data_IF_269640641579
#
_entry.id   IF_269640641579
#
_cell.length_a   1.000
_cell.length_b   1.000
_cell.length_c   1.000
_cell.angle_alpha   90.00
_cell.angle_beta   90.00
_cell.angle_gamma   90.00
#
_symmetry.space_group_name_H-M   'P 1'
#
loop_
_entity.id
_entity.type
_entity.pdbx_description
1 polymer ?
#
# COMPACT_ATOMS: atom_id res chain seq x y z
N UNK A 1 -16.85 35.12 -27.09
CA UNK A 1 -16.97 33.73 -25.65
C UNK A 1 -16.63 32.99 -26.40
N UNK A 2 -15.33 32.51 -25.87
CA UNK A 2 -14.91 31.33 -25.75
C UNK A 2 -15.18 30.12 -24.47
N UNK A 3 -15.58 29.55 -24.37
CA UNK A 3 -15.99 28.32 -23.03
C UNK A 3 -14.57 27.19 -22.67
N UNK A 4 -13.68 27.58 -22.10
CA UNK A 4 -12.61 26.82 -21.83
C UNK A 4 -13.55 25.89 -21.40
N UNK A 5 -13.38 24.98 -22.21
CA UNK A 5 -13.04 23.64 -21.32
C UNK A 5 -12.31 22.91 -20.62
N UNK A 6 -13.05 22.73 -19.70
CA UNK A 6 -12.01 22.56 -18.41
C UNK A 6 -11.64 21.24 -18.92
N UNK A 7 -10.18 20.60 -19.19
CA UNK A 7 -9.96 19.31 -19.10
C UNK A 7 -9.88 18.87 -17.68
N UNK A 8 -10.87 18.33 -17.67
CA UNK A 8 -11.08 17.25 -16.27
C UNK A 8 -9.75 16.58 -16.00
N UNK A 9 -8.32 16.85 -15.39
CA UNK A 9 -7.38 16.34 -14.95
C UNK A 9 -7.66 15.17 -14.10
N UNK A 10 -7.10 14.21 -15.04
CA UNK A 10 -7.70 13.03 -14.72
C UNK A 10 -6.50 12.48 -13.69
N UNK A 11 -7.05 11.99 -12.67
CA UNK A 11 -5.89 11.64 -11.31
C UNK A 11 -5.15 10.54 -11.98
N UNK A 12 -3.89 10.27 -11.91
CA UNK A 12 -3.09 9.48 -12.49
C UNK A 12 -3.44 8.02 -11.82
N UNK A 13 -4.19 6.99 -12.05
CA UNK A 13 -4.22 5.82 -11.77
C UNK A 13 -3.37 5.20 -10.61
N UNK A 14 -3.60 4.45 -9.57
CA UNK A 14 -2.80 4.15 -8.63
C UNK A 14 -1.98 2.52 -9.24
N UNK A 15 -1.08 1.90 -9.25
CA UNK A 15 -0.72 0.86 -9.69
C UNK A 15 -0.74 -0.26 -8.31
N UNK A 16 -1.50 -1.49 -9.56
CA UNK A 16 -1.93 -2.62 -8.02
C UNK A 16 -1.54 -4.01 -8.76
N UNK A 17 -0.13 -4.36 -8.10
CA UNK A 17 -0.13 -6.01 -8.63
C UNK A 17 -1.31 -7.03 -7.78
N UNK A 18 -1.58 -8.07 -8.34
CA UNK A 18 -2.75 -8.86 -8.13
C UNK A 18 -2.05 -10.87 -8.14
N UNK A 19 -1.95 -10.82 -7.08
CA UNK A 19 -1.68 -12.25 -6.57
C UNK A 19 -2.41 -13.45 -6.83
N UNK A 20 -2.38 -14.40 -7.43
CA UNK A 20 -3.52 -15.42 -8.02
C UNK A 20 -2.81 -17.02 -7.50
N UNK A 21 -3.58 -18.04 -7.67
CA UNK A 21 -2.97 -19.47 -7.24
C UNK A 21 -4.05 -20.47 -8.00
N UNK A 22 -4.63 -19.80 -8.71
CA UNK A 22 -5.44 -20.60 -9.27
C UNK A 22 -6.74 -20.11 -10.96
N UNK A 23 -7.43 -20.04 -10.89
CA UNK A 23 -8.60 -19.68 -11.73
C UNK A 23 -8.48 -17.86 -12.26
N UNK A 24 -8.48 -17.19 -10.62
CA UNK A 24 -8.57 -15.73 -11.00
C UNK A 24 -9.52 -15.20 -11.38
N UNK A 25 -10.75 -15.56 -10.68
CA UNK A 25 -12.09 -14.72 -10.95
C UNK A 25 -12.09 -13.71 -10.05
N UNK A 26 -11.47 -13.32 -8.96
CA UNK A 26 -11.64 -12.42 -8.42
C UNK A 26 -10.81 -11.36 -9.17
N UNK A 27 -9.73 -11.99 -9.47
CA UNK A 27 -8.80 -10.99 -10.40
C UNK A 27 -8.84 -10.57 -11.30
N UNK A 28 -9.86 -11.40 -12.10
CA UNK A 28 -10.80 -10.54 -13.22
C UNK A 28 -11.90 -9.85 -13.08
N UNK A 29 -12.59 -9.72 -12.08
CA UNK A 29 -13.47 -8.78 -11.47
C UNK A 29 -12.86 -7.24 -10.88
N UNK A 30 -10.90 -7.38 -10.66
CA UNK A 30 -10.24 -6.39 -10.76
C UNK A 30 -10.15 -6.02 -11.92
N UNK A 31 -9.14 -6.76 -12.98
CA UNK A 31 -9.62 -6.13 -14.19
C UNK A 31 -10.30 -5.77 -15.03
N UNK A 32 -12.08 -5.79 -15.00
CA UNK A 32 -12.69 -5.32 -15.30
C UNK A 32 -13.47 -4.02 -15.05
N UNK A 33 -13.53 -3.87 -13.45
CA UNK A 33 -13.34 -2.68 -13.13
C UNK A 33 -12.63 -1.40 -13.27
N UNK A 34 -10.98 -2.25 -13.26
CA UNK A 34 -10.11 -1.02 -13.67
C UNK A 34 -10.71 -0.08 -15.09
N UNK A 35 -11.10 -0.76 -16.19
CA UNK A 35 -11.15 -0.58 -17.33
C UNK A 35 -12.46 0.71 -17.10
N UNK A 36 -13.58 0.79 -16.36
CA UNK A 36 -13.84 2.30 -16.09
C UNK A 36 -12.97 3.62 -16.27
N UNK A 37 -13.29 4.21 -16.73
CA UNK A 37 -12.99 5.79 -16.59
C UNK A 37 -12.47 6.91 -15.48
N UNK A 38 -13.10 6.15 -14.43
CA UNK A 38 -13.13 6.62 -13.69
C UNK A 38 -13.06 5.50 -12.33
N UNK A 39 -11.80 4.97 -12.36
CA UNK A 39 -11.30 4.06 -11.86
C UNK A 39 -10.10 4.37 -11.00
N UNK A 40 -9.94 4.45 -10.16
CA UNK A 40 -8.74 4.99 -9.62
C UNK A 40 -7.44 4.21 -9.50
N UNK A 41 -7.49 3.19 -9.97
CA UNK A 41 -6.45 1.92 -9.99
C UNK A 41 -6.38 1.36 -11.19
N UNK A 42 -4.89 0.90 -11.57
CA UNK A 42 -4.68 -0.15 -12.52
C UNK A 42 -3.77 -1.17 -12.45
N UNK A 43 -4.18 -2.35 -12.97
CA UNK A 43 -3.40 -3.62 -12.61
C UNK A 43 -2.57 -3.29 -13.76
N UNK A 44 -1.51 -3.54 -13.07
CA UNK A 44 0.32 -3.90 -13.85
C UNK A 44 0.95 -4.87 -14.18
N UNK A 45 0.43 -5.71 -12.74
CA UNK A 45 0.90 -7.12 -12.90
C UNK A 45 -0.21 -7.91 -12.33
N UNK A 46 0.31 -9.37 -12.86
CA UNK A 46 -0.68 -10.75 -12.01
C UNK A 46 0.52 -10.96 -11.64
N UNK A 47 0.74 -11.82 -10.56
CA UNK A 47 1.69 -12.97 -10.17
C UNK A 47 0.91 -14.14 -9.59
N UNK A 48 1.47 -15.39 -9.82
CA UNK A 48 1.38 -16.47 -9.56
C UNK A 48 2.32 -17.42 -8.58
N UNK A 49 2.16 -18.12 -7.49
CA UNK A 49 2.56 -19.14 -7.33
C UNK A 49 2.84 -20.27 -7.96
N UNK A 50 1.88 -20.84 -8.94
CA UNK A 50 1.79 -21.86 -10.19
C UNK A 50 1.79 -21.13 -11.57
N UNK A 51 2.49 -21.77 -12.05
CA UNK A 51 2.72 -21.43 -13.74
C UNK A 51 1.50 -21.78 -14.74
N UNK A 52 0.35 -23.02 -14.08
CA UNK A 52 -0.38 -23.03 -14.91
C UNK A 52 -1.41 -22.75 -13.97
N UNK A 53 -1.82 -21.55 -13.20
CA UNK A 53 -2.66 -20.93 -13.12
C UNK A 53 -3.65 -20.37 -14.49
N UNK A 54 -4.76 -20.59 -14.59
CA UNK A 54 -5.80 -20.14 -15.47
C UNK A 54 -5.71 -18.83 -15.52
N UNK A 55 -5.77 -17.99 -14.29
CA UNK A 55 -5.77 -16.80 -14.35
C UNK A 55 -4.71 -15.80 -15.12
N UNK A 56 -3.13 -16.40 -14.89
CA UNK A 56 -2.54 -15.78 -15.98
C UNK A 56 -2.38 -15.89 -17.58
N UNK A 57 -3.16 -16.95 -18.18
CA UNK A 57 -3.57 -16.62 -19.32
C UNK A 57 -4.78 -15.62 -19.54
N UNK A 58 -5.96 -15.80 -18.69
CA UNK A 58 -6.32 -14.40 -18.56
C UNK A 58 -5.74 -13.24 -18.67
N UNK A 59 -5.35 -13.07 -17.49
CA UNK A 59 -4.26 -11.50 -17.50
C UNK A 59 -3.50 -11.30 -18.80
N UNK A 60 -2.89 -12.17 -19.27
CA UNK A 60 -2.21 -11.68 -20.48
C UNK A 60 -3.06 -11.70 -22.05
N UNK A 61 -4.39 -12.08 -21.89
CA UNK A 61 -4.91 -11.71 -22.85
C UNK A 61 -5.98 -10.43 -23.03
N UNK A 62 -5.88 -10.37 -21.40
CA UNK A 62 -5.82 -8.68 -21.16
C UNK A 62 -5.16 -7.62 -21.43
N UNK A 63 -3.84 -7.95 -21.71
CA UNK A 63 -3.06 -7.09 -22.00
C UNK A 63 -1.91 -6.97 -20.56
N UNK A 64 -2.14 -7.68 -19.86
CA UNK A 64 -1.23 -7.32 -18.43
C UNK A 64 -0.33 -7.96 -18.25
N UNK A 65 0.76 -8.17 -17.96
CA UNK A 65 1.88 -8.36 -17.94
C UNK A 65 1.46 -9.65 -16.75
N UNK A 66 2.58 -10.68 -16.63
CA UNK A 66 2.44 -11.40 -16.11
C UNK A 66 3.50 -11.79 -15.25
N UNK A 67 3.66 -12.71 -14.20
CA UNK A 67 5.09 -13.64 -13.42
C UNK A 67 4.10 -14.72 -13.17
N UNK A 68 5.01 -15.71 -13.19
CA UNK A 68 5.12 -16.90 -12.65
C UNK A 68 6.59 -17.69 -11.82
N UNK A 69 5.73 -17.86 -10.68
CA UNK A 69 7.49 -18.63 -10.32
C UNK A 69 6.69 -19.84 -9.53
N UNK A 70 7.13 -20.85 -9.49
CA UNK A 70 6.79 -22.35 -8.70
C UNK A 70 7.21 -21.98 -7.31
N UNK A 71 6.54 -22.26 -6.27
CA UNK A 71 7.33 -22.52 -4.91
C UNK A 71 7.92 -23.94 -4.84
N UNK A 72 7.53 -24.75 -5.47
CA UNK A 72 7.60 -26.13 -5.06
C UNK A 72 9.21 -26.17 -5.49
N UNK A 73 9.75 -26.93 -4.21
CA UNK A 73 11.42 -27.08 -4.05
C UNK A 73 12.22 -26.11 -3.91
N UNK A 74 11.42 -24.54 -3.38
CA UNK A 74 11.94 -23.57 -3.44
C UNK A 74 12.21 -22.84 -1.82
N UNK A 75 13.24 -22.61 -1.17
CA UNK A 75 12.55 -21.91 0.11
C UNK A 75 11.81 -20.91 0.18
N UNK A 76 10.88 -20.56 1.21
CA UNK A 76 9.87 -20.01 1.29
C UNK A 76 10.60 -18.26 1.25
N UNK A 77 11.72 -18.10 1.92
CA UNK A 77 12.32 -16.74 1.29
C UNK A 77 12.98 -16.42 0.40
N UNK A 78 13.02 -17.19 -0.68
CA UNK A 78 13.60 -16.91 -1.36
C UNK A 78 12.60 -16.86 -2.68
N UNK A 79 11.69 -17.44 -2.68
CA UNK A 79 10.44 -17.58 -3.51
C UNK A 79 9.55 -15.90 -3.60
N UNK A 80 9.39 -15.86 -1.75
CA UNK A 80 8.77 -14.26 -1.72
C UNK A 80 9.84 -13.08 -1.85
N UNK A 81 10.89 -13.41 -1.83
CA UNK A 81 12.35 -12.41 -2.24
C UNK A 81 11.76 -11.98 -3.96
N UNK A 82 11.93 -12.77 -4.32
CA UNK A 82 11.44 -12.73 -5.70
C UNK A 82 10.16 -12.24 -6.37
N UNK A 83 9.22 -12.58 -5.79
CA UNK A 83 7.32 -12.60 -5.67
C UNK A 83 7.71 -10.98 -5.56
N UNK A 84 8.36 -10.34 -4.92
CA UNK A 84 8.36 -8.69 -3.94
C UNK A 84 9.14 -8.42 -5.57
N UNK A 85 10.28 -8.75 -5.55
CA UNK A 85 11.06 -7.96 -6.89
C UNK A 85 10.39 -7.67 -8.28
N UNK A 86 10.03 -8.85 -8.60
CA UNK A 86 8.63 -9.03 -9.86
C UNK A 86 7.77 -7.19 -9.62
N UNK A 87 7.09 -7.54 -8.11
CA UNK A 87 6.00 -6.87 -8.06
C UNK A 87 6.36 -5.05 -7.82
N UNK A 88 7.56 -5.11 -7.66
CA UNK A 88 8.39 -3.51 -7.34
C UNK A 88 9.32 -3.56 -8.37
N UNK A 89 9.35 -4.33 -9.31
CA UNK A 89 9.77 -4.10 -11.13
C UNK A 89 8.64 -3.28 -11.77
N UNK A 90 7.16 -3.79 -11.17
CA UNK A 90 6.08 -3.77 -11.80
C UNK A 90 5.98 -2.05 -11.86
N UNK A 91 6.21 -1.15 -10.62
CA UNK A 91 5.97 -0.14 -10.23
C UNK A 91 4.79 -0.07 -9.37
N UNK A 92 4.34 -1.41 -8.74
CA UNK A 92 2.97 -1.15 -8.06
C UNK A 92 3.33 -0.79 -6.46
N UNK A 93 2.02 -0.22 -6.13
CA UNK A 93 1.66 0.58 -5.08
C UNK A 93 1.08 -0.12 -4.07
N UNK A 94 -0.01 -1.00 -4.41
CA UNK A 94 -0.39 -1.58 -3.53
C UNK A 94 -0.77 -3.55 -4.28
N UNK A 95 -1.01 -4.13 -3.45
CA UNK A 95 -0.79 -5.90 -3.58
C UNK A 95 -2.42 -6.15 -3.49
N UNK A 96 -3.32 -6.67 -4.16
CA UNK A 96 -4.72 -7.37 -3.95
C UNK A 96 -4.15 -9.15 -4.27
N UNK A 97 -4.25 -9.95 -2.71
CA UNK A 97 -4.70 -11.20 -3.15
C UNK A 97 -5.79 -12.01 -3.68
N UNK A 98 -5.83 -12.07 -4.66
CA UNK A 98 -7.16 -12.55 -5.54
C UNK A 98 -7.29 -14.09 -5.51
N UNK A 99 -6.98 -14.93 -4.39
CA UNK A 99 -7.22 -16.32 -4.21
C UNK A 99 -5.85 -16.88 -4.32
N UNK A 100 -4.73 -15.95 -3.80
CA UNK A 100 -3.50 -16.29 -3.83
C UNK A 100 -3.31 -17.22 -2.32
N UNK A 101 -2.92 -18.87 -2.39
CA UNK A 101 -3.33 -19.95 -1.59
C UNK A 101 -2.32 -19.75 -1.08
N UNK A 102 -1.42 -19.38 -0.32
CA UNK A 102 0.17 -19.33 0.15
C UNK A 102 0.01 -18.69 1.28
N UNK A 103 0.58 -18.99 2.49
CA UNK A 103 0.44 -18.00 3.96
C UNK A 103 2.14 -17.34 3.45
N UNK A 104 1.73 -16.28 3.28
CA UNK A 104 3.21 -15.16 3.36
C UNK A 104 3.97 -15.18 4.37
N UNK A 105 4.77 -14.88 4.40
CA UNK A 105 5.67 -14.72 5.96
C UNK A 105 5.79 -12.75 6.41
N UNK A 106 6.16 -12.70 7.63
CA UNK A 106 6.03 -11.73 8.05
C UNK A 106 6.72 -10.65 7.55
N UNK A 107 7.57 -10.92 7.16
CA UNK A 107 8.85 -10.30 6.31
C UNK A 107 8.16 -9.88 5.32
N UNK A 108 7.47 -10.02 4.28
CA UNK A 108 7.23 -10.24 2.78
C UNK A 108 5.40 -9.22 3.50
N UNK A 109 4.95 -9.35 4.10
CA UNK A 109 3.87 -8.72 4.32
C UNK A 109 4.10 -7.44 5.12
N UNK A 110 5.16 -7.69 5.97
CA UNK A 110 5.39 -5.78 6.48
C UNK A 110 5.98 -5.32 5.25
N UNK A 111 6.71 -5.35 4.99
CA UNK A 111 7.05 -4.73 3.30
C UNK A 111 6.07 -4.07 2.31
N UNK A 112 4.57 -4.71 2.81
CA UNK A 112 3.49 -3.98 2.02
C UNK A 112 2.20 -3.45 3.35
N UNK A 113 2.79 -3.36 4.69
CA UNK A 113 2.60 -3.41 5.37
C UNK A 113 1.20 -1.69 4.87
N UNK A 114 -0.71 -2.03 5.14
CA UNK A 114 -1.46 -1.06 5.10
C UNK A 114 -1.76 -1.01 3.64
N UNK A 115 -0.71 -1.69 2.41
CA UNK A 115 -1.04 -1.73 1.33
C UNK A 115 -1.29 -3.26 0.69
N UNK A 116 -1.66 -4.04 1.32
CA UNK A 116 -1.73 -5.17 0.83
C UNK A 116 -3.27 -5.52 1.29
N UNK A 117 -4.27 -6.00 0.72
CA UNK A 117 -5.68 -6.72 1.00
C UNK A 117 -5.80 -7.84 0.30
N UNK A 118 -6.40 -8.75 1.13
CA UNK A 118 -7.42 -10.06 1.22
C UNK A 118 -8.98 -9.94 0.79
N UNK A 119 -9.18 -10.90 -0.27
CA UNK A 119 -11.01 -10.90 -0.40
C UNK A 119 -10.72 -12.85 0.58
N UNK A 120 -11.87 -12.83 1.25
CA UNK A 120 -12.04 -13.88 2.18
C UNK A 120 -13.00 -14.27 2.12
N UNK A 121 -13.59 -15.58 1.76
CA UNK A 121 -15.13 -15.81 1.39
C UNK A 121 -15.44 -16.47 3.09
N UNK A 122 -15.76 -15.40 3.59
CA UNK A 122 -16.47 -15.66 5.06
C UNK A 122 -16.65 -14.41 5.40
N UNK A 123 -17.72 -14.46 6.62
CA UNK A 123 -18.12 -13.25 7.40
C UNK A 123 -17.07 -13.06 8.38
N UNK A 124 -16.06 -12.44 8.30
CA UNK A 124 -14.76 -12.65 9.60
C UNK A 124 -15.01 -12.00 11.00
N UNK A 125 -15.27 -12.27 11.70
CA UNK A 125 -14.14 -13.09 12.23
C UNK A 125 -14.28 -14.83 12.14
N UNK A 126 -15.40 -14.71 11.58
CA UNK A 126 -16.02 -16.52 11.69
C UNK A 126 -15.22 -17.11 10.64
N UNK A 127 -15.06 -18.21 10.98
CA UNK A 127 -14.40 -18.84 10.04
C UNK A 127 -13.10 -18.41 9.17
N UNK A 128 -11.95 -18.05 9.53
CA UNK A 128 -10.94 -18.24 9.32
C UNK A 128 -9.98 -19.28 8.65
N UNK A 129 -9.07 -18.77 7.64
CA UNK A 129 -8.48 -20.03 6.79
C UNK A 129 -9.56 -20.71 5.67
N UNK A 130 -9.63 -22.02 5.04
CA UNK A 130 -10.27 -23.12 4.55
C UNK A 130 -11.48 -23.76 5.11
N UNK A 131 -12.20 -23.89 3.82
CA UNK A 131 -13.12 -24.61 4.40
C UNK A 131 -14.86 -23.60 4.82
N UNK A 132 -14.43 -22.05 4.56
CA UNK A 132 -15.95 -21.44 5.00
C UNK A 132 -17.32 -21.97 4.63
N UNK A 133 -17.16 -22.39 3.54
CA UNK A 133 -19.32 -22.50 3.44
C UNK A 133 -19.27 -23.83 4.02
N UNK A 134 -18.36 -25.04 3.81
CA UNK A 134 -18.73 -26.29 4.53
C UNK A 134 -18.69 -26.22 5.98
N UNK A 135 -18.32 -24.69 6.48
CA UNK A 135 -18.33 -24.84 8.24
C UNK A 135 -19.65 -23.90 8.86
N UNK A 136 -19.81 -22.91 7.58
CA UNK A 136 -21.34 -22.02 7.63
C UNK A 136 -22.29 -23.13 7.80
N UNK A 137 -22.55 -23.92 6.72
CA UNK A 137 -23.26 -24.77 6.59
C UNK A 137 -23.71 -25.79 7.72
N UNK A 138 -22.90 -26.69 8.10
CA UNK A 138 -22.60 -27.45 9.09
C UNK A 138 -22.98 -26.97 10.69
N UNK A 139 -22.34 -25.27 10.52
CA UNK A 139 -22.92 -24.37 11.93
C UNK A 139 -24.13 -24.12 11.40
N UNK A 140 -24.88 -24.31 10.58
CA UNK A 140 -26.53 -23.91 10.92
C UNK A 140 -26.59 -22.35 10.54
N UNK A 141 -25.70 -21.63 10.26
CA UNK A 141 -25.88 -20.28 10.07
C UNK A 141 -26.72 -19.69 8.96
N UNK A 142 -27.20 -18.62 9.53
CA UNK A 142 -28.40 -18.16 8.71
C UNK A 142 -28.06 -17.62 7.67
N UNK A 143 -26.54 -17.19 7.08
CA UNK A 143 -25.92 -16.16 6.50
C UNK A 143 -24.71 -16.69 6.26
N UNK A 144 -24.11 -16.18 5.22
CA UNK A 144 -22.61 -16.62 4.65
C UNK A 144 -22.26 -15.42 4.11
N UNK A 145 -20.92 -15.44 3.41
CA UNK A 145 -20.59 -14.04 2.56
C UNK A 145 -19.00 -14.13 2.35
N UNK A 146 -18.34 -12.83 2.50
CA UNK A 146 -16.92 -12.18 2.13
C UNK A 146 -16.95 -10.91 2.82
N UNK A 147 -15.62 -11.09 3.13
CA UNK A 147 -14.52 -9.72 3.79
C UNK A 147 -13.23 -9.64 2.90
N UNK A 148 -13.14 -8.18 3.04
CA UNK A 148 -12.18 -7.80 2.20
C UNK A 148 -11.70 -6.97 3.63
N UNK A 149 -10.66 -7.06 3.84
CA UNK A 149 -9.45 -6.88 5.09
C UNK A 149 -8.08 -6.86 4.27
N UNK A 150 -7.40 -6.00 5.45
CA UNK A 150 -5.62 -5.40 5.18
C UNK A 150 -5.47 -6.62 5.48
N UNK A 151 -4.33 -7.11 4.79
CA UNK A 151 -3.35 -7.99 5.49
C UNK A 151 -1.95 -7.94 6.29
N UNK A 152 -2.18 -8.97 7.29
CA UNK A 152 -1.50 -8.83 8.50
C UNK A 152 -0.50 -9.76 8.45
N UNK A 153 0.47 -10.18 9.54
CA UNK A 153 1.39 -11.41 9.97
C UNK A 153 0.28 -12.32 10.55
N UNK A 154 -0.49 -12.03 11.32
CA UNK A 154 -1.73 -12.62 11.57
C UNK A 154 -2.58 -12.98 10.47
N UNK A 155 -3.08 -14.45 10.29
CA UNK A 155 -4.26 -14.76 8.92
C UNK A 155 -5.32 -14.43 9.06
N UNK A 156 -6.10 -13.89 8.48
CA UNK A 156 -7.01 -12.98 8.20
C UNK A 156 -7.86 -12.51 9.48
N UNK A 157 -6.92 -11.81 9.99
CA UNK A 157 -7.00 -11.04 11.16
C UNK A 157 -6.67 -9.61 11.04
N UNK A 158 -6.43 -9.11 10.12
CA UNK A 158 -5.79 -7.53 9.75
C UNK A 158 -7.31 -6.90 9.81
N UNK A 159 -7.26 -5.25 9.60
CA UNK A 159 -8.66 -4.28 9.62
C UNK A 159 -9.23 -4.53 8.57
N UNK A 160 -10.78 -4.73 9.07
CA UNK A 160 -12.00 -4.91 7.75
C UNK A 160 -11.74 -3.88 6.95
N UNK A 161 -11.82 -3.77 5.55
CA UNK A 161 -12.52 -2.61 4.80
C UNK A 161 -13.56 -2.66 4.19
N UNK A 162 -14.41 -4.13 4.38
CA UNK A 162 -15.54 -4.34 4.03
C UNK A 162 -15.96 -5.90 4.29
N UNK A 163 -17.59 -5.67 3.98
CA UNK A 163 -17.99 -7.04 4.55
C UNK A 163 -19.34 -7.07 3.55
N UNK A 164 -19.55 -8.38 2.82
CA UNK A 164 -21.06 -8.50 2.44
C UNK A 164 -21.81 -9.51 2.55
N UNK A 165 -22.58 -9.45 3.54
CA UNK A 165 -23.55 -10.82 3.97
C UNK A 165 -24.41 -11.62 2.82
N UNK A 166 -24.38 -12.55 2.64
CA UNK A 166 -25.51 -13.19 2.12
C UNK A 166 -26.39 -13.83 2.26
N UNK A 167 -27.66 -14.32 2.39
CA UNK A 167 -28.57 -15.22 3.24
C UNK A 167 -27.75 -16.75 2.40
N UNK A 168 -27.66 -17.62 3.36
CA UNK A 168 -28.18 -19.47 3.11
C UNK A 168 -29.55 -19.90 2.93
N UNK A 169 -29.67 -20.49 1.87
CA UNK A 169 -31.15 -20.63 1.44
C UNK A 169 -31.55 -22.11 1.41
N UNK A 170 -32.41 -22.79 2.28
CA UNK A 170 -32.67 -23.97 2.17
C UNK A 170 -31.93 -24.82 0.81
N UNK A 171 -31.91 -26.05 1.28
CA UNK A 171 -30.60 -27.06 0.01
C UNK A 171 -29.76 -26.05 -0.35
N UNK A 172 -28.62 -25.43 -0.08
CA UNK A 172 -27.20 -24.95 -0.37
C UNK A 172 -26.83 -26.41 0.05
N UNK A 173 -25.36 -26.23 -0.76
CA UNK A 173 -24.52 -27.31 -0.94
C UNK A 173 -23.37 -26.33 -0.32
N UNK A 174 -21.92 -26.59 -0.39
CA UNK A 174 -20.90 -26.11 -0.25
C UNK A 174 -20.49 -24.81 -1.53
N UNK A 175 -20.95 -26.17 -2.94
CA UNK A 175 -20.83 -24.86 -4.49
C UNK A 175 -21.62 -24.57 -4.48
N UNK A 176 -22.69 -24.17 -4.26
CA UNK A 176 -23.98 -23.49 -4.45
C UNK A 176 -23.55 -22.28 -3.69
N UNK A 177 -23.82 -22.20 -2.29
CA UNK A 177 -23.02 -21.32 -2.04
C UNK A 177 -21.81 -20.25 -2.35
N UNK A 178 -20.66 -21.25 -2.44
CA UNK A 178 -19.71 -20.65 -2.67
C UNK A 178 -19.93 -19.87 -4.14
N UNK A 179 -20.55 -20.33 -5.05
CA UNK A 179 -21.01 -19.80 -6.06
C UNK A 179 -21.68 -18.15 -5.94
N UNK A 180 -22.63 -18.17 -5.11
CA UNK A 180 -23.46 -17.50 -4.65
C UNK A 180 -22.58 -15.93 -3.79
N UNK A 181 -21.49 -16.40 -3.31
CA UNK A 181 -20.62 -15.92 -2.69
C UNK A 181 -19.54 -15.17 -3.25
N UNK A 182 -19.41 -16.06 -4.44
CA UNK A 182 -18.08 -15.28 -5.20
C UNK A 182 -19.06 -14.16 -5.77
N UNK A 183 -20.05 -13.82 -6.64
CA UNK A 183 -20.73 -12.77 -6.62
C UNK A 183 -20.74 -11.13 -6.00
N UNK A 184 -20.99 -11.88 -4.44
CA UNK A 184 -20.28 -10.64 -3.50
C UNK A 184 -19.17 -10.38 -3.65
N UNK A 185 -18.24 -11.30 -3.66
CA UNK A 185 -16.70 -10.85 -3.51
C UNK A 185 -16.54 -9.92 -4.75
N UNK A 186 -16.70 -10.47 -6.01
CA UNK A 186 -16.56 -9.42 -7.32
C UNK A 186 -16.72 -7.99 -6.80
N UNK A 187 -17.80 -7.76 -6.66
CA UNK A 187 -18.61 -6.75 -6.19
C UNK A 187 -17.77 -5.96 -5.08
N UNK A 188 -17.48 -6.53 -4.04
CA UNK A 188 -17.57 -5.79 -2.63
C UNK A 188 -15.68 -5.96 -3.11
N UNK A 189 -14.59 -5.92 -3.70
CA UNK A 189 -13.49 -6.52 -3.73
C UNK A 189 -12.98 -5.25 -4.53
N UNK A 190 -13.46 -4.86 -5.94
CA UNK A 190 -13.13 -3.81 -6.68
C UNK A 190 -13.58 -2.66 -5.68
N UNK A 191 -14.73 -2.64 -4.71
CA UNK A 191 -14.93 -1.41 -4.29
C UNK A 191 -14.03 -1.35 -3.18
N UNK A 192 -13.78 -2.27 -2.43
CA UNK A 192 -13.11 -1.81 -1.50
C UNK A 192 -11.23 -1.77 -1.69
N UNK A 193 -10.78 -2.42 -2.80
CA UNK A 193 -9.88 -1.22 -3.30
C UNK A 193 -9.74 -0.15 -4.40
N UNK A 194 -10.83 0.25 -4.88
CA UNK A 194 -10.88 1.72 -5.23
C UNK A 194 -10.98 2.58 -3.73
N UNK A 195 -11.57 2.30 -2.93
CA UNK A 195 -11.64 3.18 -1.79
C UNK A 195 -10.69 3.44 -0.91
N UNK A 196 -9.95 2.02 -1.03
CA UNK A 196 -8.29 1.97 -0.38
C UNK A 196 -7.39 3.48 -0.74
N UNK A 197 -7.04 2.94 -2.21
CA UNK A 197 -5.97 3.27 -3.18
C UNK A 197 -6.42 5.17 -3.28
N UNK A 198 -8.04 5.45 -2.82
CA UNK A 198 -8.59 6.88 -2.50
C UNK A 198 -7.99 7.62 -1.72
N UNK A 199 -8.60 6.31 -0.39
CA UNK A 199 -8.11 7.06 1.20
C UNK A 199 -6.48 8.11 1.09
N UNK A 200 -6.46 9.09 1.95
CA UNK A 200 -5.60 9.14 2.35
C UNK A 200 -5.06 8.99 3.45
N UNK A 201 -3.73 8.14 3.39
CA UNK A 201 -3.54 6.99 4.73
C UNK A 201 -3.28 7.83 5.61
N UNK A 202 -3.88 6.65 6.83
CA UNK A 202 -4.19 7.57 8.36
C UNK A 202 -2.81 8.13 8.53
N UNK A 203 -2.79 9.41 9.51
CA UNK A 203 -1.49 10.04 9.40
C UNK A 203 -1.00 9.30 10.69
N UNK A 204 -1.46 8.36 11.55
CA UNK A 204 -0.33 7.36 12.47
C UNK A 204 0.32 6.37 11.77
N UNK A 205 -0.47 5.85 10.73
CA UNK A 205 0.21 4.90 9.56
C UNK A 205 1.86 6.21 8.89
N UNK A 206 1.29 7.24 8.21
CA UNK A 206 2.39 7.99 7.75
C UNK A 206 3.76 8.22 8.75
N UNK A 207 3.45 8.48 9.82
CA UNK A 207 4.28 8.55 11.09
C UNK A 207 5.42 7.82 11.19
N UNK A 208 4.29 6.31 11.12
CA UNK A 208 5.09 5.41 11.43
C UNK A 208 6.08 5.15 11.06
N UNK A 209 5.97 5.24 9.03
CA UNK A 209 6.78 4.76 8.04
C UNK A 209 7.86 6.00 8.10
N UNK A 210 7.72 7.62 8.34
CA UNK A 210 8.79 8.53 8.39
C UNK A 210 9.09 7.99 9.75
N UNK A 211 8.74 7.46 10.55
CA UNK A 211 9.87 7.02 12.18
C UNK A 211 11.19 5.56 11.73
N UNK A 212 10.19 5.35 11.13
CA UNK A 212 11.30 3.90 10.35
C UNK A 212 12.27 4.22 9.47
N UNK A 213 12.15 5.25 8.41
CA UNK A 213 13.32 5.88 7.94
C UNK A 213 14.07 6.71 8.27
N UNK A 214 13.40 7.79 9.49
CA UNK A 214 14.32 8.43 10.16
C UNK A 214 15.03 7.79 11.15
N UNK A 215 14.68 6.55 12.10
CA UNK A 215 15.60 6.36 13.07
C UNK A 215 16.39 5.26 12.63
N UNK A 216 16.75 4.51 10.95
CA UNK A 216 17.55 4.08 10.46
C UNK A 216 18.60 5.04 10.41
N UNK A 217 18.52 6.43 10.33
CA UNK A 217 19.88 7.40 10.06
C UNK A 217 20.83 7.28 11.69
N UNK A 218 21.98 7.35 11.38
CA UNK A 218 23.11 6.92 12.75
C UNK A 218 22.89 7.54 13.62
N UNK A 219 22.90 7.71 14.71
CA UNK A 219 22.48 8.47 16.13
C UNK A 219 21.21 9.49 16.06
N UNK A 220 20.01 8.75 15.36
CA UNK A 220 19.16 9.17 14.93
C UNK A 220 18.10 9.10 16.79
N UNK A 221 17.61 10.24 17.47
CA UNK A 221 16.10 9.93 18.21
C UNK A 221 15.23 10.69 17.95
N UNK A 222 14.09 10.08 18.50
CA UNK A 222 12.74 10.72 18.45
C UNK A 222 12.53 11.65 19.40
N UNK A 223 11.72 12.72 19.37
CA UNK A 223 11.19 13.43 20.38
C UNK A 223 9.76 13.61 19.61
N UNK A 224 8.84 14.67 20.77
CA UNK A 224 7.94 15.40 20.52
C UNK A 224 7.75 16.76 20.55
N UNK A 225 7.76 17.48 19.48
CA UNK A 225 7.78 19.05 20.08
C UNK A 225 6.58 19.72 19.36
N UNK A 226 6.01 20.46 20.14
CA UNK A 226 4.46 21.28 20.00
C UNK A 226 3.75 20.10 19.34
N UNK A 227 3.15 19.00 19.62
CA UNK A 227 2.80 17.80 19.24
C UNK A 227 2.85 16.88 18.71
N UNK A 228 3.89 17.53 17.41
CA UNK A 228 4.74 16.28 16.47
C UNK A 228 5.60 15.54 16.75
N UNK A 229 5.85 14.45 16.05
CA UNK A 229 6.89 13.86 16.10
C UNK A 229 8.07 14.16 15.00
N UNK A 230 9.33 14.52 15.80
CA UNK A 230 10.61 15.01 15.83
C UNK A 230 11.54 13.96 15.82
N UNK A 231 12.33 14.15 14.57
CA UNK A 231 13.36 13.48 14.54
C UNK A 231 15.00 13.82 14.61
N UNK A 232 15.56 14.14 15.47
CA UNK A 232 17.07 14.56 15.82
C UNK A 232 18.25 13.97 15.81
N UNK A 233 19.92 14.36 15.61
CA UNK A 233 20.70 13.77 15.97
C UNK A 233 20.83 13.38 17.62
N UNK A 234 21.34 12.71 18.04
CA UNK A 234 21.40 12.73 20.05
C UNK A 234 22.28 13.70 20.31
N UNK A 235 22.08 14.38 20.93
CA UNK A 235 22.37 15.98 21.14
C UNK A 235 22.99 17.04 20.35
N UNK A 236 21.98 16.97 19.18
CA UNK A 236 22.13 17.41 18.22
C UNK A 236 21.17 18.34 17.69
N UNK A 237 21.21 18.53 16.36
CA UNK A 237 19.81 19.32 15.51
C UNK A 237 19.00 18.47 15.04
N UNK A 238 17.97 18.87 15.26
CA UNK A 238 16.50 18.04 14.27
C UNK A 238 16.60 18.14 13.18
N UNK A 239 16.26 17.07 12.02
CA UNK A 239 16.40 17.04 10.78
C UNK A 239 14.91 16.77 10.14
N UNK A 240 14.10 16.51 11.14
CA UNK A 240 12.97 15.96 10.17
C UNK A 240 11.41 16.53 11.08
N UNK A 241 10.27 16.71 10.89
CA UNK A 241 9.09 16.72 11.78
C UNK A 241 8.04 15.88 11.03
N UNK A 242 7.00 15.40 11.53
CA UNK A 242 6.17 15.00 10.72
C UNK A 242 4.84 16.36 10.94
N UNK A 243 4.37 16.75 10.36
CA UNK A 243 2.50 17.40 10.91
C UNK A 243 1.50 16.33 10.63
N UNK A 244 1.33 16.53 11.34
CA UNK A 244 -0.49 15.72 10.95
C UNK A 244 -1.82 17.44 11.72
N UNK A 245 -2.32 17.65 10.67
CA UNK A 245 -3.51 17.92 10.50
C UNK A 245 -3.06 19.54 11.44
N UNK A 246 -1.82 20.31 11.14
CA UNK A 246 -2.02 21.38 12.22
C UNK A 246 -2.30 22.60 11.78
N UNK A 247 -2.77 23.28 12.35
CA UNK A 247 -4.15 24.03 12.25
C UNK A 247 -5.52 23.59 11.96
N UNK A 248 -5.82 22.58 11.88
CA UNK A 248 -7.02 21.86 11.15
C UNK A 248 -6.75 22.51 9.92
N UNK A 249 -5.98 21.41 8.61
CA UNK A 249 -5.24 21.71 7.59
C UNK A 249 -6.07 20.55 6.55
N UNK A 250 -6.01 18.97 7.56
CA UNK A 250 -6.61 17.94 6.98
C UNK A 250 -5.46 17.40 6.72
N UNK A 251 -3.96 17.96 6.64
CA UNK A 251 -2.84 17.15 5.55
C UNK A 251 -1.83 16.74 6.76
N UNK A 252 -0.96 15.54 6.19
CA UNK A 252 0.21 14.87 7.06
C UNK A 252 1.66 15.09 5.77
N UNK A 253 1.98 15.96 6.24
CA UNK A 253 3.34 16.34 6.14
C UNK A 253 4.73 15.74 6.53
N UNK A 254 6.04 16.02 5.64
CA UNK A 254 7.09 15.93 6.19
C UNK A 254 7.65 16.91 5.90
N UNK A 255 8.54 17.40 6.81
CA UNK A 255 9.22 18.60 7.46
C UNK A 255 10.65 18.14 7.37
N UNK A 256 11.11 18.90 6.04
CA UNK A 256 13.04 18.66 5.90
C UNK A 256 13.77 19.77 5.33
N UNK A 257 15.00 19.70 5.69
CA UNK A 257 15.52 20.84 5.50
C UNK A 257 16.38 20.38 3.56
N UNK A 258 16.34 21.26 3.14
CA UNK A 258 16.49 21.71 1.64
C UNK A 258 18.14 23.12 2.07
N UNK A 259 18.68 23.30 0.50
CA UNK A 259 19.98 23.94 0.67
C UNK A 259 19.29 25.65 0.76
N UNK A 260 18.40 25.73 0.06
CA UNK A 260 17.64 27.04 0.16
C UNK A 260 16.71 27.48 -0.46
N UNK A 261 16.34 28.97 -0.16
CA UNK A 261 14.99 29.53 -0.33
C UNK A 261 15.00 29.26 -2.03
N UNK A 262 16.02 29.30 -2.73
CA UNK A 262 15.83 28.96 -4.60
C UNK A 262 15.57 28.02 -4.67
N UNK A 263 15.76 26.54 -3.62
CA UNK A 263 15.64 25.30 -4.22
C UNK A 263 13.76 24.93 -3.62
N UNK A 264 13.68 25.67 -2.42
CA UNK A 264 12.39 25.74 -2.03
C UNK A 264 10.57 26.29 -3.18
N UNK A 265 11.14 27.58 -3.59
CA UNK A 265 10.46 28.06 -4.52
C UNK A 265 10.67 27.17 -6.01
N UNK A 266 11.60 26.51 -6.15
CA UNK A 266 11.55 25.58 -7.56
C UNK A 266 11.03 24.61 -7.38
N UNK A 267 10.91 23.61 -5.93
CA UNK A 267 10.23 22.45 -5.85
C UNK A 267 8.00 22.56 -5.52
N UNK A 268 8.32 23.72 -5.10
CA UNK A 268 6.79 24.47 -5.07
C UNK A 268 6.32 24.61 -6.30
N UNK A 269 7.01 25.35 -7.13
CA UNK A 269 6.66 25.87 -8.95
C UNK A 269 6.52 24.19 -9.35
N UNK A 270 6.94 23.31 -9.19
CA UNK A 270 7.03 22.20 -10.26
C UNK A 270 6.01 21.64 -9.63
N UNK A 271 5.75 21.31 -8.17
CA UNK A 271 4.64 20.48 -7.63
C UNK A 271 4.16 21.25 -6.25
N UNK A 272 3.17 21.91 -7.15
CA UNK A 272 2.16 22.64 -5.44
C UNK A 272 1.49 22.26 -4.89
N UNK A 273 1.03 20.69 -5.40
CA UNK A 273 0.02 19.97 -4.60
C UNK A 273 0.87 18.99 -3.24
N UNK A 274 2.01 18.90 -3.93
CA UNK A 274 3.35 17.76 -2.94
C UNK A 274 3.96 18.68 -2.55
N UNK A 275 4.20 19.99 -2.45
CA UNK A 275 5.14 20.26 -2.05
C UNK A 275 4.76 21.85 -1.16
N UNK A 276 5.27 22.53 -0.11
CA UNK A 276 4.77 23.55 0.53
C UNK A 276 5.60 24.27 1.48
N UNK A 277 5.42 25.49 1.67
CA UNK A 277 6.44 26.38 3.11
C UNK A 277 6.07 25.80 4.45
N UNK A 278 6.86 24.97 4.92
CA UNK A 278 7.34 24.00 6.00
C UNK A 278 6.83 25.62 6.77
N UNK A 279 5.28 25.71 7.77
CA UNK A 279 4.99 26.87 8.47
C UNK A 279 5.91 26.84 9.53
N UNK A 280 6.38 27.96 9.93
CA UNK A 280 7.09 28.34 11.17
C UNK A 280 8.49 28.28 11.15
N UNK A 281 8.98 27.33 9.85
CA UNK A 281 10.00 27.04 9.34
C UNK A 281 10.63 28.29 8.52
N UNK A 282 11.90 28.44 8.38
CA UNK A 282 12.85 29.21 7.34
C UNK A 282 12.78 28.68 6.54
N UNK A 283 13.23 29.41 5.37
CA UNK A 283 13.14 29.28 3.57
C UNK A 283 13.97 28.19 3.41
N UNK A 284 14.88 27.40 4.81
CA UNK A 284 15.67 26.00 4.25
C UNK A 284 14.94 25.25 4.56
N UNK A 285 13.55 24.87 4.59
CA UNK A 285 12.56 24.05 4.83
C UNK A 285 11.67 23.42 3.94
N UNK A 286 11.29 22.59 3.09
CA UNK A 286 9.95 22.23 2.65
C UNK A 286 9.11 21.05 3.76
N UNK A 287 8.08 21.52 3.01
CA UNK A 287 6.93 20.29 3.63
C UNK A 287 6.80 19.77 2.31
N UNK A 288 6.60 18.30 2.36
CA UNK A 288 6.38 17.35 1.64
C UNK A 288 4.99 16.26 1.94
N UNK A 289 4.09 16.40 1.40
CA UNK A 289 3.13 15.95 1.10
C UNK A 289 3.11 14.69 1.02
N UNK A 290 2.27 13.67 2.51
CA UNK A 290 2.80 12.19 2.25
C UNK A 290 1.29 11.66 1.75
N UNK A 291 -0.18 12.69 2.29
CA UNK A 291 -1.13 12.17 2.40
C UNK A 291 -1.90 11.95 1.05
N UNK A 292 -1.19 12.03 -0.34
CA UNK A 292 -1.79 12.09 -1.49
C UNK A 292 -2.29 11.04 -2.31
N UNK A 293 -1.88 9.55 -1.45
CA UNK A 293 -2.14 8.42 -1.87
C UNK A 293 -0.72 7.95 -2.80
N UNK A 294 -0.18 8.49 -3.80
CA UNK A 294 1.01 8.45 -4.27
C UNK A 294 2.57 8.78 -4.21
N UNK A 295 2.90 8.63 -2.62
CA UNK A 295 3.65 8.61 -1.65
C UNK A 295 5.12 7.53 -2.46
N UNK A 296 6.15 8.47 -2.86
CA UNK A 296 7.14 7.31 -3.34
C UNK A 296 8.10 7.37 -2.12
N UNK A 297 8.38 6.28 -1.61
CA UNK A 297 9.03 6.12 0.11
C UNK A 297 10.43 5.93 -0.58
N UNK A 298 11.12 5.55 -1.45
CA UNK A 298 12.67 5.83 -1.93
C UNK A 298 12.61 7.35 -1.71
N UNK A 299 12.02 8.05 -2.48
CA UNK A 299 12.36 9.48 -2.59
C UNK A 299 12.44 10.27 -1.25
N UNK A 300 11.07 9.64 -0.61
CA UNK A 300 11.00 10.54 0.93
C UNK A 300 12.20 9.73 2.17
N UNK A 301 13.04 8.68 1.72
CA UNK A 301 13.83 7.83 2.50
C UNK A 301 15.46 8.67 1.66
N UNK A 302 15.37 9.03 1.09
CA UNK A 302 16.32 10.15 0.20
C UNK A 302 16.56 11.80 0.72
N UNK A 303 15.08 12.44 1.03
CA UNK A 303 15.13 13.60 1.60
C UNK A 303 15.50 13.34 2.74
N UNK A 304 15.15 12.27 3.72
CA UNK A 304 15.30 12.18 5.60
C UNK A 304 17.46 11.97 5.31
N UNK A 305 17.57 11.39 4.47
CA UNK A 305 19.03 11.00 4.40
C UNK A 305 19.83 12.21 3.95
N UNK A 306 19.44 12.82 3.29
CA UNK A 306 19.63 14.32 3.18
C UNK A 306 19.39 15.54 4.18
N UNK A 307 18.11 15.95 4.65
CA UNK A 307 18.45 16.44 5.56
C UNK A 307 18.62 16.28 6.68
N UNK A 308 19.34 14.57 7.35
CA UNK A 308 20.01 14.17 8.00
C UNK A 308 21.80 14.66 7.86
N UNK A 309 22.43 14.79 6.84
CA UNK A 309 23.54 15.12 6.30
C UNK A 309 23.70 16.87 6.54
N UNK A 310 22.92 16.97 6.38
CA UNK A 310 22.53 18.90 6.47
C UNK A 310 23.07 19.14 8.31
N UNK A 311 22.76 18.50 8.91
CA UNK A 311 22.53 18.68 10.43
C UNK A 311 23.60 17.98 11.52
N UNK A 312 24.36 16.88 10.66
CA UNK A 312 24.93 15.62 10.98
C UNK A 312 26.14 15.72 11.63
N UNK A 313 26.97 15.65 12.86
CA UNK A 313 28.02 15.94 12.99
C UNK A 313 29.46 15.46 11.79
N UNK A 314 30.62 16.22 11.00
CA UNK A 314 31.10 15.79 10.29
C UNK A 314 32.12 14.32 10.79
N UNK A 315 31.99 13.85 11.58
CA UNK A 315 32.27 12.19 12.15
C UNK A 315 31.33 11.59 11.45
N UNK A 316 30.44 11.81 11.78
CA UNK A 316 28.70 10.78 11.09
C UNK A 316 29.19 10.36 9.54
N UNK A 317 28.87 11.86 8.57
CA UNK A 317 29.13 12.29 7.49
C UNK A 317 30.44 11.36 7.14
N UNK A 318 31.28 11.49 7.35
CA UNK A 318 32.77 11.16 6.61
C UNK A 318 32.51 9.47 6.98
N UNK A 319 31.89 8.45 8.18
CA UNK A 319 31.82 6.97 8.20
C UNK A 319 31.12 6.41 7.06
N UNK A 320 29.80 7.20 6.90
CA UNK A 320 29.36 7.29 5.81
C UNK A 320 29.38 7.01 4.46
N UNK A 321 30.25 8.42 3.98
CA UNK A 321 31.16 8.39 2.94
C UNK A 321 32.33 7.71 2.45
N UNK A 322 32.89 6.90 3.92
CA UNK A 322 33.78 6.30 3.43
C UNK A 322 33.57 4.53 3.36
N UNK A 323 31.80 3.94 4.03
CA UNK A 323 30.91 3.31 3.53
C UNK A 323 30.57 3.01 2.10
N UNK A 324 29.96 4.41 1.77
CA UNK A 324 30.03 4.08 0.24
C UNK A 324 31.10 4.18 -0.79
N UNK A 325 31.76 3.77 -0.32
CA UNK A 325 33.17 3.71 -1.23
C UNK A 325 33.84 2.27 -1.84
N UNK A 326 32.98 1.11 -0.70
CA UNK A 326 33.01 0.08 -1.08
C UNK A 326 31.88 -0.92 -1.30
#
# INVERSE_FOLDING_TARGET
MAARLLQAVTRPRVPVAVLISGSGTNMAALLYAARAADCPYEVVLVASNDPDAKGLTLAAAEGVPTFALPHKGMPRAEHEAAMDAAIRASGAQYVALAGYMRVLGADFVSRWEGRMLNIHPSLLPKYPGLHTHERALEAGDAQAGCTVHLVTAELDAGPMLGQTAIAIIPGDTPDTLAARVLIAEHQLYSRCLAALVTQPFDADWLTAQVRALAMAQPEAEESLSHGMACFGVIKGKKFAWVSNDHHGDGKTALLVKISSADEQAQLIEQDPARYARAAYFGDEWIALRLDLGDTDWDAVAQWIARSWRAVAPARLTRLLDAADQF
#
